data_IF_819535912639
#
_entry.id   IF_819535912639
#
_cell.length_a   1.000
_cell.length_b   1.000
_cell.length_c   1.000
_cell.angle_alpha   90.00
_cell.angle_beta   90.00
_cell.angle_gamma   90.00
#
_symmetry.space_group_name_H-M   'P 1'
#
loop_
_entity.id
_entity.type
_entity.pdbx_description
1 polymer ?
#
# COMPACT_ATOMS: atom_id res chain seq x y z
N UNK A 1 -8.12 24.06 -6.56
CA UNK A 1 -7.14 23.12 -6.71
C UNK A 1 -7.42 23.10 -8.19
N UNK A 2 -6.20 22.83 -9.28
CA UNK A 2 -6.54 23.15 -10.85
C UNK A 2 -6.73 22.19 -11.27
N UNK A 3 -7.50 22.29 -12.78
CA UNK A 3 -7.92 21.33 -13.18
C UNK A 3 -7.05 19.93 -14.03
N UNK A 4 -6.01 20.12 -13.99
CA UNK A 4 -4.53 19.15 -13.48
C UNK A 4 -4.30 18.62 -13.04
N UNK A 5 -4.20 19.04 -11.60
CA UNK A 5 -4.41 18.42 -10.44
C UNK A 5 -5.81 17.36 -9.50
N UNK A 6 -7.06 17.82 -10.12
CA UNK A 6 -8.30 16.70 -10.09
C UNK A 6 -8.03 15.95 -11.25
N UNK A 7 -7.36 16.04 -12.24
CA UNK A 7 -7.13 14.85 -13.30
C UNK A 7 -6.17 13.66 -12.42
N UNK A 8 -5.30 14.51 -12.15
CA UNK A 8 -3.95 13.31 -11.93
C UNK A 8 -4.77 12.97 -10.03
N UNK A 9 -5.41 13.51 -9.58
CA UNK A 9 -6.19 12.90 -7.95
C UNK A 9 -7.47 11.85 -8.70
N UNK A 10 -8.03 12.12 -9.80
CA UNK A 10 -8.93 11.05 -10.16
C UNK A 10 -8.08 9.78 -11.17
N UNK A 11 -6.77 9.81 -11.52
CA UNK A 11 -5.74 9.23 -11.45
C UNK A 11 -5.95 7.73 -10.16
N UNK A 12 -5.09 8.57 -9.34
CA UNK A 12 -5.14 7.62 -8.41
C UNK A 12 -6.21 7.12 -7.50
N UNK A 13 -7.29 7.85 -7.45
CA UNK A 13 -8.29 7.53 -7.17
C UNK A 13 -9.32 6.46 -7.57
N UNK A 14 -9.12 6.58 -8.93
CA UNK A 14 -9.55 4.97 -10.07
C UNK A 14 -8.14 3.51 -9.70
N UNK A 15 -7.63 3.67 -8.76
CA UNK A 15 -6.62 2.88 -8.41
C UNK A 15 -6.96 2.37 -6.80
N UNK A 16 -7.93 3.25 -6.26
CA UNK A 16 -8.11 2.50 -4.82
C UNK A 16 -8.34 1.47 -4.32
N UNK A 17 -8.92 0.62 -5.26
CA UNK A 17 -9.13 -0.59 -5.69
C UNK A 17 -8.07 -1.69 -5.31
N UNK A 18 -6.99 -1.25 -5.64
CA UNK A 18 -6.20 -1.95 -4.98
C UNK A 18 -5.32 -2.08 -4.15
N UNK A 19 -5.74 -1.31 -3.00
CA UNK A 19 -5.64 -0.88 -1.49
C UNK A 19 -6.17 -2.27 -1.30
N UNK A 20 -8.09 -1.96 -1.26
CA UNK A 20 -8.94 -2.87 -1.61
C UNK A 20 -8.61 -4.36 -1.41
N UNK A 21 -8.23 -4.45 -2.63
CA UNK A 21 -7.93 -6.00 -3.06
C UNK A 21 -6.64 -6.56 -2.43
N UNK A 22 -6.00 -5.42 -1.69
CA UNK A 22 -4.85 -5.60 -0.87
C UNK A 22 -5.04 -6.36 0.33
N UNK A 23 -5.51 -5.28 0.99
CA UNK A 23 -6.64 -5.32 2.41
C UNK A 23 -7.18 -6.27 2.64
N UNK A 24 -8.30 -7.03 1.34
CA UNK A 24 -8.99 -8.22 1.07
C UNK A 24 -8.09 -9.47 1.12
N UNK A 25 -7.31 -9.68 0.46
CA UNK A 25 -6.31 -10.09 0.50
C UNK A 25 -5.75 -10.82 2.47
N UNK A 26 -5.41 -9.64 2.70
CA UNK A 26 -4.85 -9.65 4.05
C UNK A 26 -5.45 -10.75 5.01
N UNK A 27 -6.56 -9.91 5.14
CA UNK A 27 -7.65 -9.98 6.01
C UNK A 27 -8.07 -11.79 5.69
N UNK A 28 -8.00 -12.02 4.50
CA UNK A 28 -8.83 -13.81 4.22
C UNK A 28 -7.11 -14.44 4.44
N UNK A 29 -6.24 -14.00 4.48
CA UNK A 29 -5.08 -14.86 5.03
C UNK A 29 -4.53 -14.63 6.18
N UNK A 30 -4.59 -13.72 6.97
CA UNK A 30 -4.48 -13.46 7.90
C UNK A 30 -4.76 -14.29 9.76
N UNK A 31 -4.27 -15.08 10.42
CA UNK A 31 -5.39 -15.85 11.22
C UNK A 31 -5.68 -14.46 12.85
N UNK A 32 -6.35 -13.73 12.26
CA UNK A 32 -6.58 -13.05 12.79
C UNK A 32 -8.00 -12.83 14.53
N UNK A 33 -8.35 -14.29 14.70
CA UNK A 33 -9.40 -15.34 15.59
C UNK A 33 -8.94 -16.04 15.95
N UNK A 34 -9.39 -16.45 17.58
CA UNK A 34 -9.39 -17.67 17.99
C UNK A 34 -10.61 -18.50 17.84
N UNK A 35 -10.49 -19.30 17.51
CA UNK A 35 -11.97 -20.33 17.22
C UNK A 35 -12.68 -19.87 18.29
N UNK A 36 -12.50 -20.09 19.36
CA UNK A 36 -13.15 -19.90 20.68
C UNK A 36 -12.54 -18.96 21.67
N UNK A 37 -13.45 -18.39 22.75
CA UNK A 37 -13.65 -17.67 24.27
C UNK A 37 -12.12 -18.30 25.10
N UNK A 38 -12.20 -19.27 25.06
CA UNK A 38 -11.11 -20.24 26.27
C UNK A 38 -9.86 -20.54 25.14
N UNK A 39 -9.87 -19.66 23.99
CA UNK A 39 -8.46 -19.98 23.28
C UNK A 39 -6.90 -19.12 24.41
N UNK A 40 -5.85 -19.87 23.58
CA UNK A 40 -4.78 -19.18 24.45
C UNK A 40 -4.44 -17.51 24.63
N UNK A 41 -3.86 -17.50 25.54
CA UNK A 41 -3.68 -16.21 25.61
C UNK A 41 -3.11 -15.46 24.12
N UNK A 42 -3.66 -14.52 23.86
CA UNK A 42 -2.78 -14.13 23.00
C UNK A 42 -2.23 -12.82 22.96
N UNK A 43 -0.77 -13.36 22.78
CA UNK A 43 0.51 -11.70 23.46
C UNK A 43 0.02 -10.39 22.36
N UNK A 44 -0.48 -9.52 23.32
CA UNK A 44 -0.62 -8.02 22.64
C UNK A 44 0.69 -7.74 21.54
N UNK A 45 0.17 -7.58 20.13
CA UNK A 45 1.17 -7.25 19.19
C UNK A 45 0.79 -5.59 18.80
N UNK A 46 1.77 -4.91 18.63
CA UNK A 46 1.95 -3.52 18.47
C UNK A 46 1.24 -3.19 16.73
N UNK A 47 0.22 -2.77 16.94
CA UNK A 47 -0.73 -2.83 15.69
C UNK A 47 0.29 -1.36 14.82
N UNK A 48 1.27 -1.04 15.64
CA UNK A 48 1.89 0.65 15.23
C UNK A 48 3.05 -0.38 14.03
N UNK A 49 3.70 -1.44 14.69
CA UNK A 49 4.87 -1.94 14.16
C UNK A 49 3.98 -2.56 12.82
N UNK A 50 3.06 -3.21 13.03
CA UNK A 50 2.20 -3.90 11.98
C UNK A 50 2.28 -2.60 10.66
N UNK A 51 1.56 -1.52 11.03
CA UNK A 51 1.85 0.16 9.87
C UNK A 51 3.08 -0.12 9.49
N UNK A 52 3.86 0.33 10.08
CA UNK A 52 5.48 0.19 10.01
C UNK A 52 6.01 -0.51 8.60
N UNK A 53 5.86 -1.88 9.41
CA UNK A 53 6.26 -3.02 8.11
C UNK A 53 5.61 -3.35 7.17
N UNK A 54 3.99 -2.81 7.02
CA UNK A 54 3.47 -2.51 5.45
C UNK A 54 3.65 -1.59 4.79
N UNK A 55 4.26 -0.19 5.62
CA UNK A 55 4.72 0.81 4.59
C UNK A 55 6.40 0.65 4.18
N UNK A 56 6.95 -0.47 5.26
CA UNK A 56 8.39 -0.58 4.30
C UNK A 56 8.30 -1.84 3.35
N UNK A 57 7.49 -2.48 3.43
CA UNK A 57 7.09 -3.89 2.19
C UNK A 57 6.10 -3.05 1.08
N UNK A 58 5.71 -2.30 1.35
CA UNK A 58 5.14 -0.78 -0.25
C UNK A 58 6.48 -0.39 -1.08
N UNK A 59 7.10 -0.08 0.09
CA UNK A 59 8.10 1.06 0.08
C UNK A 59 9.45 0.05 -0.82
N UNK A 60 9.47 -0.83 -0.30
CA UNK A 60 10.43 -1.83 -1.25
C UNK A 60 10.38 -2.46 -2.71
N UNK A 61 8.59 -2.76 -2.61
CA UNK A 61 8.04 -3.20 -4.27
C UNK A 61 8.35 -1.71 -5.08
N UNK A 62 8.21 -0.65 -4.04
CA UNK A 62 8.41 0.52 -5.65
C UNK A 62 9.40 0.54 -5.55
N UNK A 63 10.92 0.58 -4.81
CA UNK A 63 11.68 0.59 -4.54
C UNK A 63 12.67 -0.15 -5.58
N UNK A 64 12.02 -1.53 -5.81
CA UNK A 64 12.35 -2.41 -7.07
C UNK A 64 12.48 -2.38 -7.70
N UNK A 65 10.79 -1.77 -8.36
CA UNK A 65 10.03 -1.28 -9.45
C UNK A 65 10.75 0.45 -10.03
N UNK A 66 11.76 0.58 -9.37
CA UNK A 66 11.90 2.14 -9.59
C UNK A 66 14.28 1.96 -10.23
N UNK A 67 14.59 1.19 -9.60
CA UNK A 67 15.85 0.85 -9.54
C UNK A 67 15.96 0.60 -11.53
N UNK A 68 14.85 -0.01 -12.11
CA UNK A 68 14.80 0.10 -13.25
C UNK A 68 14.16 0.96 -14.57
N UNK A 69 13.87 2.38 -13.57
CA UNK A 69 13.50 3.22 -13.70
C UNK A 69 14.07 4.52 -14.39
N UNK A 70 14.00 5.69 -14.93
CA UNK A 70 15.34 6.50 -14.85
C UNK A 70 14.69 8.09 -14.37
N UNK A 71 15.57 8.90 -13.35
CA UNK A 71 15.21 10.49 -13.23
C UNK A 71 14.04 11.14 -13.18
N UNK A 72 13.22 10.87 -14.11
CA UNK A 72 11.78 11.94 -14.62
C UNK A 72 10.91 10.65 -13.35
N UNK A 73 11.27 9.85 -13.15
CA UNK A 73 10.24 9.13 -11.96
C UNK A 73 10.89 9.73 -10.66
N UNK A 74 11.76 10.08 -10.05
CA UNK A 74 11.80 10.87 -8.95
C UNK A 74 10.95 11.02 -8.22
N UNK A 75 10.11 12.65 -9.10
CA UNK A 75 9.23 13.57 -8.80
C UNK A 75 8.10 12.96 -7.97
N UNK A 76 7.68 11.63 -9.08
CA UNK A 76 6.41 10.72 -8.89
C UNK A 76 6.42 10.27 -7.93
N UNK A 77 7.81 9.57 -7.40
CA UNK A 77 7.90 8.78 -6.39
C UNK A 77 7.80 9.41 -5.03
N UNK A 78 8.55 10.72 -5.11
CA UNK A 78 8.50 11.79 -3.69
C UNK A 78 7.29 11.78 -3.37
N UNK A 79 6.06 12.01 -4.78
CA UNK A 79 4.92 12.36 -4.33
C UNK A 79 4.39 11.74 -4.12
N UNK A 80 4.52 10.19 -4.23
CA UNK A 80 3.97 9.09 -3.61
C UNK A 80 4.42 8.53 -2.43
N UNK A 81 5.50 8.78 -2.00
CA UNK A 81 5.97 8.58 -1.04
C UNK A 81 5.64 9.49 0.23
N UNK A 82 5.32 10.83 -0.02
CA UNK A 82 4.46 12.09 0.94
C UNK A 82 3.20 11.72 0.70
N UNK A 83 2.09 11.47 -0.32
CA UNK A 83 0.96 10.26 -0.10
C UNK A 83 0.59 9.20 1.10
N UNK A 84 1.88 8.87 0.84
CA UNK A 84 2.23 7.34 1.77
C UNK A 84 2.19 7.47 3.35
N UNK A 85 3.19 8.53 3.66
CA UNK A 85 3.39 8.94 4.77
C UNK A 85 2.20 9.78 5.49
N UNK A 86 1.21 10.71 4.57
CA UNK A 86 0.52 11.18 5.25
C UNK A 86 -1.06 10.08 5.44
N UNK A 87 -0.82 8.77 4.64
CA UNK A 87 -1.61 7.95 5.31
C UNK A 87 -1.68 7.40 6.52
N UNK A 88 -0.38 6.74 6.52
CA UNK A 88 0.40 6.45 7.45
C UNK A 88 -0.20 7.43 9.21
N UNK A 89 0.17 9.07 8.86
CA UNK A 89 -0.10 9.56 9.96
C UNK A 89 -1.91 9.84 10.19
N UNK A 90 -2.24 9.81 9.12
CA UNK A 90 -3.58 9.73 9.41
C UNK A 90 -4.64 9.01 10.04
N UNK A 91 -4.04 7.12 9.80
CA UNK A 91 -4.53 6.28 10.51
C UNK A 91 -3.88 6.05 11.78
N UNK A 92 -2.81 6.67 12.29
CA UNK A 92 -2.13 6.86 13.65
C UNK A 92 -2.98 8.17 14.11
N UNK A 93 -3.33 9.03 13.91
CA UNK A 93 -3.48 10.23 14.26
C UNK A 93 -5.45 9.53 14.59
N UNK A 94 -6.25 8.96 13.47
CA UNK A 94 -7.50 8.30 13.94
C UNK A 94 -7.30 7.39 15.16
N UNK A 95 -6.45 6.64 15.75
CA UNK A 95 -6.74 5.90 16.40
C UNK A 95 -5.06 6.46 16.84
N UNK A 96 -5.57 7.40 17.87
CA UNK A 96 -5.11 8.05 18.87
C UNK A 96 -5.68 7.79 20.02
N UNK A 97 -6.34 7.40 20.86
CA UNK A 97 -7.50 6.37 21.62
C UNK A 97 -7.42 5.15 22.03
N UNK A 98 -6.64 4.54 20.94
CA UNK A 98 -6.46 3.32 20.84
C UNK A 98 -7.36 2.92 19.72
N UNK A 99 -6.75 1.52 19.33
CA UNK A 99 -7.68 1.25 18.37
C UNK A 99 -8.70 0.33 18.88
N UNK A 100 -9.52 -0.82 17.46
CA UNK A 100 -10.67 -0.94 18.36
C UNK A 100 -10.68 -1.99 19.19
N UNK A 101 -9.37 -2.88 18.81
CA UNK A 101 -8.93 -3.96 19.61
C UNK A 101 -8.31 -3.73 20.93
N UNK A 102 -7.69 -2.46 21.03
CA UNK A 102 -7.02 -1.96 22.89
C UNK A 102 -8.81 -1.74 23.30
N UNK A 103 -10.04 -0.94 22.78
CA UNK A 103 -11.05 -0.64 23.66
C UNK A 103 -12.37 -1.44 23.91
N UNK A 104 -12.32 -2.73 23.01
CA UNK A 104 -12.95 -4.09 23.42
C UNK A 104 -12.14 -5.09 24.23
N UNK A 105 -10.98 -4.86 24.42
CA UNK A 105 -9.82 -6.12 25.45
C UNK A 105 -9.79 -7.08 24.54
N UNK A 106 -9.55 -7.20 22.86
CA UNK A 106 -9.37 -8.06 22.17
C UNK A 106 -8.15 -8.09 21.00
N UNK A 107 -6.89 -9.32 21.19
CA UNK A 107 -6.02 -8.81 20.64
C UNK A 107 -6.61 -9.73 19.49
N UNK A 108 -6.38 -9.28 17.97
CA UNK A 108 -6.48 -10.50 16.91
C UNK A 108 -4.84 -11.32 17.43
N UNK A 109 -5.34 -12.49 16.73
CA UNK A 109 -3.92 -13.44 16.61
C UNK A 109 -3.14 -12.90 15.74
N UNK A 110 -2.11 -11.85 15.86
CA UNK A 110 -0.93 -11.56 14.79
C UNK A 110 0.25 -11.83 14.73
N UNK A 111 0.50 -12.91 14.40
CA UNK A 111 1.62 -13.63 14.76
C UNK A 111 3.14 -12.43 13.47
N UNK A 112 3.67 -11.96 13.64
CA UNK A 112 4.56 -10.96 12.97
C UNK A 112 5.41 -11.75 11.90
N UNK A 113 5.45 -12.68 11.77
CA UNK A 113 6.21 -13.85 10.81
C UNK A 113 5.06 -13.97 9.65
N UNK A 114 4.52 -14.33 10.12
CA UNK A 114 2.99 -14.71 9.04
C UNK A 114 2.65 -13.62 8.56
N UNK A 115 2.37 -12.02 9.34
CA UNK A 115 2.00 -11.27 8.83
C UNK A 115 3.21 -10.44 7.59
N UNK A 116 4.04 -10.37 8.03
CA UNK A 116 5.29 -10.43 6.92
C UNK A 116 5.03 -11.63 5.64
N UNK A 117 4.93 -12.52 5.70
CA UNK A 117 4.98 -14.17 4.93
C UNK A 117 3.49 -13.21 4.16
N UNK A 118 2.06 -13.26 4.79
CA UNK A 118 0.96 -12.87 4.19
C UNK A 118 1.36 -11.16 3.33
N UNK A 119 1.48 -10.43 4.04
CA UNK A 119 2.03 -9.32 2.97
C UNK A 119 2.77 -9.15 1.65
N UNK A 120 4.32 -10.10 1.99
CA UNK A 120 4.43 -11.00 0.80
C UNK A 120 3.59 -11.69 0.19
N UNK A 121 2.93 -12.38 0.20
CA UNK A 121 1.77 -13.25 -0.35
C UNK A 121 0.82 -12.09 -1.42
N UNK A 122 -0.06 -11.15 -0.87
CA UNK A 122 -0.90 -10.20 -1.25
C UNK A 122 -0.09 -9.30 -2.17
N UNK A 123 0.75 -8.62 -1.64
CA UNK A 123 1.90 -8.08 -2.65
C UNK A 123 1.96 -8.43 -4.19
N UNK A 124 2.30 -9.73 -4.10
CA UNK A 124 2.26 -10.69 -5.27
C UNK A 124 1.19 -10.92 -6.15
N UNK A 125 0.22 -10.32 -5.71
CA UNK A 125 -1.06 -10.42 -6.32
C UNK A 125 -1.48 -9.44 -7.22
N UNK A 126 -0.92 -8.44 -6.45
CA UNK A 126 -1.23 -6.98 -7.65
C UNK A 126 0.02 -7.09 -8.75
N UNK A 127 -0.87 -7.00 -9.88
CA UNK A 127 -0.14 -7.06 -11.35
C UNK A 127 0.40 -5.54 -11.13
N UNK A 128 1.48 -5.41 -10.19
CA UNK A 128 2.35 -3.65 -10.83
C UNK A 128 2.72 -3.36 -12.22
N UNK A 129 3.04 -4.43 -12.55
CA UNK A 129 3.41 -3.76 -14.04
C UNK A 129 2.61 -2.90 -14.58
N UNK A 130 1.62 -3.62 -14.92
CA UNK A 130 0.02 -3.26 -15.45
C UNK A 130 -0.51 -1.83 -14.66
N UNK A 131 -0.98 -1.98 -13.24
CA UNK A 131 -1.22 -0.76 -12.57
C UNK A 131 -0.22 0.25 -12.66
N UNK A 132 1.22 0.38 -12.56
CA UNK A 132 2.31 1.02 -12.97
C UNK A 132 1.91 1.54 -14.41
N UNK A 133 2.13 0.84 -15.39
CA UNK A 133 1.99 1.37 -16.94
C UNK A 133 0.24 2.01 -16.61
N UNK A 134 -0.37 1.89 -16.52
CA UNK A 134 -1.84 2.40 -16.47
C UNK A 134 -1.84 3.92 -15.80
N UNK A 135 -0.95 3.65 -14.43
CA UNK A 135 -1.21 5.44 -13.61
C UNK A 135 -0.59 6.13 -14.60
N UNK A 136 0.71 5.95 -14.92
CA UNK A 136 1.81 6.10 -16.12
C UNK A 136 1.12 6.62 -17.56
N UNK A 137 0.00 6.19 -17.81
CA UNK A 137 -0.64 7.11 -18.95
C UNK A 137 -1.85 7.78 -18.77
N UNK A 138 -2.06 7.73 -17.28
CA UNK A 138 -3.43 8.26 -16.84
C UNK A 138 -2.79 9.43 -16.24
N UNK A 139 -1.44 9.93 -15.76
CA UNK A 139 -0.69 11.16 -15.50
C UNK A 139 -0.40 11.81 -17.07
N UNK A 140 0.16 11.40 -18.11
CA UNK A 140 0.37 12.02 -18.93
C UNK A 140 -0.97 12.44 -19.91
N UNK A 141 -1.93 11.48 -19.63
CA UNK A 141 -3.30 12.21 -20.28
C UNK A 141 -3.82 13.51 -19.27
N UNK A 142 -3.24 13.61 -18.14
CA UNK A 142 -3.71 14.27 -17.20
C UNK A 142 -2.84 15.77 -17.28
N UNK A 143 -1.69 15.47 -18.21
CA UNK A 143 -0.89 16.93 -18.58
C UNK A 143 0.75 16.32 -18.17
N UNK A 144 0.67 15.32 -17.54
CA UNK A 144 2.40 15.32 -17.06
C UNK A 144 2.90 14.49 -18.37
N UNK A 145 3.03 15.27 -19.29
CA UNK A 145 3.51 14.49 -21.12
C UNK A 145 5.00 14.55 -20.84
N UNK A 146 6.05 14.46 -19.74
CA UNK A 146 7.01 14.18 -19.78
C UNK A 146 7.45 12.69 -19.59
N UNK A 147 6.03 12.35 -19.10
CA UNK A 147 6.47 10.67 -18.70
C UNK A 147 6.11 9.66 -19.65
N UNK A 148 5.65 10.24 -21.30
CA UNK A 148 4.89 9.44 -22.19
C UNK A 148 5.82 8.54 -22.70
N UNK A 149 7.34 8.91 -22.67
CA UNK A 149 8.08 8.13 -23.47
C UNK A 149 8.70 6.53 -22.11
N UNK A 150 8.09 6.99 -21.01
CA UNK A 150 8.35 5.85 -19.94
C UNK A 150 7.43 4.73 -19.81
N UNK A 151 6.22 5.48 -20.09
CA UNK A 151 4.87 4.52 -19.92
C UNK A 151 4.78 2.89 -20.32
N UNK A 152 5.20 3.13 -22.37
CA UNK A 152 6.15 1.78 -22.48
C UNK A 152 6.44 1.01 -21.67
N UNK A 153 7.87 1.85 -21.22
CA UNK A 153 8.87 1.42 -20.79
C UNK A 153 8.56 0.52 -18.98
N UNK A 154 7.60 0.91 -18.66
CA UNK A 154 6.96 0.82 -16.96
C UNK A 154 6.26 -0.53 -17.54
N UNK A 155 5.76 -0.83 -18.81
CA UNK A 155 4.74 -1.70 -18.68
C UNK A 155 5.51 -3.48 -19.05
N UNK A 156 7.16 -3.09 -19.59
CA UNK A 156 7.50 -3.79 -20.37
C UNK A 156 9.11 -4.45 -19.13
N UNK A 157 9.19 -3.72 -18.17
CA UNK A 157 10.80 -3.82 -17.27
C UNK A 157 10.78 -4.98 -16.13
N UNK A 158 9.01 -4.52 -15.56
CA UNK A 158 8.98 -5.20 -14.66
C UNK A 158 9.29 -7.40 -14.31
N UNK A 159 10.50 -7.07 -13.70
CA UNK A 159 10.48 -8.76 -12.97
C UNK A 159 10.32 -8.90 -12.07
#
# INVERSE_FOLDING_TARGET
>A
LTAQTEQLRACFEARIYLAQNFLKCFIENIEGCVNNKNGPMIPRVDINELIRLGKERLHAQVEHFTKTLTKPFDRMLTVAAEIGECAKECVLKKNKDGFCFDRIGCQPKLDIKRARKTLRKCSKKIDWKREAGGLCECAVRAGIRELDQYCAIIRSISG
#
